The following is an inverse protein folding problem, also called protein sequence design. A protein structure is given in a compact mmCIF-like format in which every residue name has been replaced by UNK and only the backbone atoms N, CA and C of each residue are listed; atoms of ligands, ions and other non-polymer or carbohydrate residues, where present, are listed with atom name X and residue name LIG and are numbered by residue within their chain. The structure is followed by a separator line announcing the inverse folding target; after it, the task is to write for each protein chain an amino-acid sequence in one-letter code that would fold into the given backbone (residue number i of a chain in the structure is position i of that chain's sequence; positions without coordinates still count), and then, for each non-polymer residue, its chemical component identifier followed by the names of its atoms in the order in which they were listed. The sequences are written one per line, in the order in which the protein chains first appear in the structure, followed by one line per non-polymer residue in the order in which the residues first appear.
data_IF_014118875451
#
_entry.id   IF_014118875451
#
_cell.length_a   1.000
_cell.length_b   1.000
_cell.length_c   1.000
_cell.angle_alpha   90.00
_cell.angle_beta   90.00
_cell.angle_gamma   90.00
#
_symmetry.space_group_name_H-M   'P 1'
#
loop_
_entity.id
_entity.type
_entity.pdbx_description
1 polymer ?
#
# COMPACT_ATOMS: atom_id res chain seq x y z
N UNK A 1 -11.13 47.16 -36.74
CA UNK A 1 -10.88 45.84 -37.45
C UNK A 1 -11.62 44.62 -36.39
N UNK A 2 -12.90 44.80 -36.39
CA UNK A 2 -13.98 44.20 -37.15
C UNK A 2 -13.90 43.14 -38.15
N UNK A 3 -14.72 42.22 -37.86
CA UNK A 3 -14.90 41.32 -38.92
C UNK A 3 -15.40 39.83 -38.05
N UNK A 4 -16.50 39.15 -37.52
CA UNK A 4 -17.28 38.68 -38.39
C UNK A 4 -16.94 36.82 -38.52
N UNK A 5 -17.60 36.08 -37.64
CA UNK A 5 -18.88 35.02 -37.44
C UNK A 5 -18.47 34.11 -38.87
N UNK A 6 -18.83 32.52 -38.38
CA UNK A 6 -18.99 31.74 -39.03
C UNK A 6 -19.55 30.90 -38.05
N UNK A 7 -20.86 30.62 -37.49
CA UNK A 7 -21.23 29.35 -37.22
C UNK A 7 -21.58 28.38 -38.43
N UNK A 8 -21.60 26.79 -38.05
CA UNK A 8 -21.76 25.60 -38.58
C UNK A 8 -22.20 25.02 -37.65
N UNK A 9 -23.90 24.77 -38.10
CA UNK A 9 -24.77 23.73 -37.37
C UNK A 9 -25.32 22.64 -38.34
N UNK A 10 -25.78 21.37 -37.40
CA UNK A 10 -26.64 20.64 -37.99
C UNK A 10 -26.32 19.14 -38.99
N UNK A 11 -26.98 17.70 -38.65
CA UNK A 11 -27.95 17.84 -38.82
C UNK A 11 -28.41 16.56 -37.40
N UNK A 12 -29.15 16.95 -36.48
CA UNK A 12 -30.03 15.52 -36.25
C UNK A 12 -30.97 14.64 -37.41
N UNK A 13 -30.74 13.10 -36.97
CA UNK A 13 -31.86 12.33 -37.69
C UNK A 13 -32.89 11.96 -37.21
N UNK A 14 -34.08 12.11 -36.42
CA UNK A 14 -35.20 11.49 -36.02
C UNK A 14 -35.42 9.97 -36.74
N UNK A 15 -35.40 8.91 -36.08
CA UNK A 15 -36.57 8.18 -36.62
C UNK A 15 -37.33 7.79 -35.91
N UNK A 16 -38.25 8.26 -35.92
CA UNK A 16 -39.73 7.58 -35.53
C UNK A 16 -40.65 6.32 -36.26
N UNK A 17 -40.80 5.89 -35.29
CA UNK A 17 -41.83 4.76 -35.98
C UNK A 17 -43.06 4.18 -34.83
N UNK A 18 -44.29 4.38 -35.51
CA UNK A 18 -45.29 4.37 -35.00
C UNK A 18 -45.65 3.26 -33.56
N UNK A 19 -46.60 3.59 -32.55
CA UNK A 19 -47.49 3.27 -31.82
C UNK A 19 -48.45 2.47 -32.43
N UNK A 20 -48.91 1.10 -31.32
CA UNK A 20 -49.74 0.53 -31.73
C UNK A 20 -50.06 0.09 -29.73
N UNK A 21 -51.43 0.62 -29.19
CA UNK A 21 -52.24 0.20 -27.75
C UNK A 21 -53.51 -0.21 -28.04
N UNK A 22 -54.23 -0.87 -27.45
CA UNK A 22 -54.02 -1.73 -26.27
C UNK A 22 -54.79 -3.31 -26.12
N UNK A 23 -54.73 -3.29 -24.91
CA UNK A 23 -55.60 -4.56 -24.60
C UNK A 23 -55.87 -4.63 -22.92
N UNK A 24 -56.85 -5.11 -22.80
CA UNK A 24 -57.12 -4.95 -21.31
C UNK A 24 -56.46 -5.26 -19.98
N UNK A 25 -57.35 -5.07 -18.29
CA UNK A 25 -56.09 -5.22 -17.70
C UNK A 25 -57.28 -6.79 -16.95
N UNK A 26 -55.76 -7.97 -16.35
CA UNK A 26 -56.59 -8.88 -15.66
C UNK A 26 -55.83 -8.85 -14.36
N UNK A 27 -56.63 -9.34 -13.21
CA UNK A 27 -56.24 -9.05 -11.74
C UNK A 27 -54.97 -9.77 -11.47
N UNK A 28 -54.77 -8.55 -10.34
CA UNK A 28 -53.97 -9.22 -9.77
C UNK A 28 -53.60 -10.61 -8.83
N UNK A 29 -52.66 -11.25 -9.06
CA UNK A 29 -52.31 -12.72 -8.24
C UNK A 29 -51.79 -12.09 -6.74
N UNK A 30 -52.20 -12.42 -5.48
CA UNK A 30 -51.81 -12.36 -4.19
C UNK A 30 -50.36 -12.07 -3.80
N UNK A 31 -50.10 -11.57 -3.27
CA UNK A 31 -48.92 -11.12 -1.80
C UNK A 31 -48.53 -12.21 -1.61
N UNK A 32 -47.44 -12.92 -1.89
CA UNK A 32 -46.59 -14.29 -1.13
C UNK A 32 -45.63 -13.30 0.30
N UNK A 33 -45.80 -13.44 1.60
CA UNK A 33 -44.99 -12.90 2.48
C UNK A 33 -43.41 -12.92 1.92
N UNK A 34 -43.06 -12.25 1.83
CA UNK A 34 -41.29 -12.02 2.46
C UNK A 34 -40.80 -12.53 3.19
N UNK A 35 -39.99 -13.75 2.90
CA UNK A 35 -39.01 -13.99 4.40
C UNK A 35 -38.48 -12.91 4.57
N UNK A 36 -38.16 -12.96 6.54
CA UNK A 36 -37.51 -11.80 7.15
C UNK A 36 -35.89 -12.51 6.58
N UNK A 37 -35.07 -10.97 6.21
CA UNK A 37 -33.71 -10.86 6.23
C UNK A 37 -32.87 -11.61 7.59
N UNK A 38 -32.98 -13.19 7.51
CA UNK A 38 -31.39 -13.68 8.05
C UNK A 38 -30.18 -13.04 8.36
N UNK A 39 -29.95 -12.57 9.43
CA UNK A 39 -28.31 -11.91 9.79
C UNK A 39 -27.53 -12.64 9.06
N UNK A 40 -27.11 -12.12 8.10
CA UNK A 40 -25.90 -13.05 7.51
C UNK A 40 -24.66 -12.52 8.00
N UNK A 41 -24.10 -13.46 9.15
CA UNK A 41 -22.83 -13.27 9.80
C UNK A 41 -21.99 -13.13 8.24
N UNK A 42 -21.36 -11.78 8.54
CA UNK A 42 -20.45 -11.31 7.78
C UNK A 42 -18.87 -12.57 7.61
N UNK A 43 -19.02 -13.24 6.84
CA UNK A 43 -17.45 -14.10 6.38
C UNK A 43 -16.70 -13.15 6.04
N UNK A 44 -15.78 -12.64 7.43
CA UNK A 44 -14.78 -12.30 7.35
C UNK A 44 -13.61 -12.70 6.37
N UNK A 45 -13.33 -12.57 5.30
CA UNK A 45 -12.16 -13.67 4.38
C UNK A 45 -11.61 -13.55 5.29
N UNK A 46 -10.99 -14.31 5.63
CA UNK A 46 -9.53 -14.82 6.82
C UNK A 46 -8.80 -15.09 5.84
N UNK A 47 -6.80 -15.23 5.86
CA UNK A 47 -6.40 -14.83 4.85
C UNK A 47 -6.29 -16.70 4.69
N UNK A 48 -6.27 -16.70 3.43
CA UNK A 48 -6.11 -18.84 3.23
C UNK A 48 -4.77 -18.87 2.91
N UNK A 49 -4.52 -20.14 3.74
CA UNK A 49 -2.83 -20.54 3.70
C UNK A 49 -2.29 -19.72 4.97
N UNK A 50 -2.34 -19.53 6.32
CA UNK A 50 -1.36 -19.70 7.04
C UNK A 50 -2.62 -19.74 8.82
N UNK A 51 -2.90 -21.01 8.44
CA UNK A 51 -3.62 -21.25 10.15
C UNK A 51 -2.34 -21.26 10.80
N UNK A 52 -2.23 -19.63 11.51
CA UNK A 52 -1.94 -19.69 13.25
C UNK A 52 -2.33 -18.30 13.83
N UNK A 53 -3.81 -18.72 14.75
CA UNK A 53 -3.55 -18.04 15.44
C UNK A 53 -2.38 -17.05 15.96
N UNK A 54 -2.67 -15.20 15.77
CA UNK A 54 -1.65 -14.22 16.32
C UNK A 54 -1.69 -14.86 17.34
N UNK A 55 -0.51 -15.62 18.24
CA UNK A 55 -0.17 -15.68 19.27
C UNK A 55 1.32 -15.36 18.76
N UNK A 56 1.60 -14.50 19.65
CA UNK A 56 3.14 -13.38 19.86
C UNK A 56 4.23 -14.77 19.54
N UNK A 57 4.64 -14.87 18.22
CA UNK A 57 5.92 -15.54 17.95
C UNK A 57 6.91 -14.50 18.48
N UNK A 58 7.45 -15.20 19.87
CA UNK A 58 8.63 -14.39 20.41
C UNK A 58 9.83 -14.10 19.68
N UNK A 59 9.69 -12.68 20.06
CA UNK A 59 10.60 -12.07 18.71
C UNK A 59 11.77 -12.82 18.97
N UNK A 60 12.19 -12.92 17.56
CA UNK A 60 14.25 -13.95 17.28
C UNK A 60 14.78 -12.29 17.06
N UNK A 61 14.71 -11.64 17.81
CA UNK A 61 15.63 -10.60 17.48
C UNK A 61 14.91 -9.04 18.81
N UNK A 62 16.17 -8.47 18.77
CA UNK A 62 16.00 -6.87 19.52
C UNK A 62 15.92 -5.49 18.97
N UNK A 63 14.45 -5.30 18.76
CA UNK A 63 14.56 -3.85 18.20
C UNK A 63 15.41 -3.12 18.89
N UNK A 64 15.95 -2.60 17.75
CA UNK A 64 16.80 -1.62 17.86
C UNK A 64 16.17 0.17 17.21
N UNK A 65 15.26 0.04 15.69
CA UNK A 65 15.02 1.09 15.20
C UNK A 65 13.16 0.47 14.84
N UNK A 66 12.81 1.86 14.90
CA UNK A 66 11.13 1.70 15.30
C UNK A 66 10.84 3.04 14.35
N UNK A 67 10.18 2.71 13.78
CA UNK A 67 9.25 3.94 12.90
C UNK A 67 7.81 3.33 12.88
N UNK A 68 7.12 4.72 13.12
CA UNK A 68 5.21 4.75 13.13
C UNK A 68 5.17 5.79 11.87
N UNK A 69 4.08 5.68 11.31
CA UNK A 69 3.17 6.48 10.52
C UNK A 69 1.90 6.17 11.08
N UNK A 70 1.38 7.56 10.98
CA UNK A 70 0.21 7.68 11.15
C UNK A 70 -0.84 8.56 10.13
N UNK A 71 -1.38 8.59 9.71
CA UNK A 71 -2.68 8.97 9.07
C UNK A 71 -4.25 8.92 8.95
N UNK A 72 -4.64 9.51 10.04
CA UNK A 72 -6.29 9.15 10.06
C UNK A 72 -7.14 9.19 8.70
N UNK A 73 -8.38 8.28 8.31
CA UNK A 73 -8.69 8.57 7.51
C UNK A 73 -8.22 7.87 5.91
N UNK A 74 -7.14 7.29 5.79
CA UNK A 74 -6.64 6.31 5.21
C UNK A 74 -6.85 5.34 4.71
N UNK A 75 -6.97 4.55 3.70
CA UNK A 75 -7.02 3.07 3.55
C UNK A 75 -5.83 2.26 4.39
N UNK A 76 -4.63 2.66 4.36
CA UNK A 76 -4.08 2.27 5.65
C UNK A 76 -3.64 3.29 6.64
N UNK A 77 -4.12 3.58 7.81
CA UNK A 77 -4.37 4.49 8.84
C UNK A 77 -2.62 4.52 9.52
N UNK A 78 -2.52 3.03 9.94
CA UNK A 78 -1.43 3.65 10.97
C UNK A 78 0.04 2.47 10.27
N UNK A 79 1.15 3.06 9.90
CA UNK A 79 2.12 1.53 10.15
C UNK A 79 3.16 1.93 11.11
N UNK A 80 3.68 0.59 11.54
CA UNK A 80 4.19 0.20 12.15
C UNK A 80 5.73 -0.57 11.91
N UNK A 81 7.29 -0.23 11.84
CA UNK A 81 7.89 -1.03 11.77
C UNK A 81 9.07 -1.32 12.38
N UNK A 82 9.09 -1.89 13.69
CA UNK A 82 10.15 -2.42 14.45
C UNK A 82 11.48 -3.36 13.86
N UNK A 83 12.78 -3.54 13.68
CA UNK A 83 13.81 -4.10 12.93
C UNK A 83 15.58 -3.95 14.01
N UNK A 84 15.84 -5.01 14.08
CA UNK A 84 17.67 -5.31 14.70
C UNK A 84 18.40 -4.37 13.80
N UNK A 85 19.24 -4.42 13.80
CA UNK A 85 20.42 -3.43 13.23
C UNK A 85 20.88 -4.61 11.94
N UNK A 86 20.14 -5.76 11.43
CA UNK A 86 20.43 -6.38 10.71
C UNK A 86 18.90 -6.46 9.97
N UNK A 87 18.32 -5.62 10.37
CA UNK A 87 17.35 -4.93 9.50
C UNK A 87 15.88 -6.54 9.52
N UNK A 88 16.36 -7.60 10.09
CA UNK A 88 15.58 -8.39 11.04
C UNK A 88 14.28 -7.44 11.97
N UNK A 89 12.95 -7.88 11.49
CA UNK A 89 11.94 -7.15 12.37
C UNK A 89 10.83 -7.76 11.95
N UNK A 90 9.83 -6.95 12.65
CA UNK A 90 8.06 -7.17 12.07
C UNK A 90 7.90 -5.80 11.44
N UNK A 91 7.37 -5.62 10.62
CA UNK A 91 5.79 -4.77 10.19
C UNK A 91 4.60 -5.20 10.52
N UNK A 92 3.76 -4.30 11.16
CA UNK A 92 2.40 -3.98 11.41
C UNK A 92 2.22 -2.98 10.74
N UNK A 93 0.46 -3.17 10.21
CA UNK A 93 -0.55 -1.54 9.33
C UNK A 93 -1.66 -2.19 9.97
N UNK A 94 -2.51 -1.23 10.18
CA UNK A 94 -4.11 -0.87 10.23
C UNK A 94 -4.80 -0.29 8.97
N UNK A 95 -5.62 -1.44 8.60
CA UNK A 95 -6.59 -1.19 7.54
C UNK A 95 -7.99 -0.53 7.72
N UNK A 96 -8.44 -0.07 7.18
CA UNK A 96 -9.60 0.94 7.42
C UNK A 96 -10.88 -0.01 7.83
N UNK A 97 -10.68 -1.16 7.02
CA UNK A 97 -11.73 -2.46 7.29
C UNK A 97 -11.24 -3.08 8.75
N UNK A 98 -10.50 -3.11 9.22
CA UNK A 98 -10.04 -3.68 10.44
C UNK A 98 -9.64 -3.25 11.50
N UNK A 99 -10.02 -3.33 12.41
CA UNK A 99 -9.76 -3.07 13.76
C UNK A 99 -8.50 -3.52 14.41
N UNK A 100 -7.89 -4.85 13.82
CA UNK A 100 -6.50 -5.49 14.21
C UNK A 100 -5.55 -4.81 13.30
N UNK A 101 -4.10 -4.93 13.90
CA UNK A 101 -3.04 -4.85 13.34
C UNK A 101 -2.88 -6.16 12.70
N UNK A 102 -2.38 -6.13 11.13
CA UNK A 102 -1.97 -6.98 10.43
C UNK A 102 -0.43 -7.02 10.60
N UNK A 103 0.14 -7.96 10.93
CA UNK A 103 1.54 -8.17 10.99
C UNK A 103 2.18 -9.28 10.33
N UNK A 104 3.22 -9.03 9.65
CA UNK A 104 4.20 -9.77 9.18
C UNK A 104 5.95 -9.51 9.48
N UNK A 105 6.23 -10.77 9.28
CA UNK A 105 7.79 -10.61 9.38
C UNK A 105 8.27 -9.80 8.37
N UNK A 106 9.43 -8.83 8.87
CA UNK A 106 10.60 -8.31 7.90
C UNK A 106 11.60 -8.51 7.90
N UNK A 107 12.52 -8.50 6.58
CA UNK A 107 13.63 -8.47 6.36
C UNK A 107 13.89 -7.11 5.59
N UNK A 108 14.57 -6.80 5.94
CA UNK A 108 15.13 -5.48 5.60
C UNK A 108 16.47 -5.91 4.09
N UNK A 109 16.64 -5.46 3.12
CA UNK A 109 18.24 -5.80 2.64
C UNK A 109 19.85 -4.80 3.30
N UNK A 110 20.79 -5.47 2.97
CA UNK A 110 21.81 -4.49 3.54
C UNK A 110 22.09 -3.34 3.20
N UNK A 111 21.84 -3.21 2.17
CA UNK A 111 21.84 -1.97 1.45
C UNK A 111 20.84 -0.56 2.24
N UNK A 112 19.47 -1.18 2.28
CA UNK A 112 18.56 -0.47 2.91
C UNK A 112 19.23 -0.40 4.51
N UNK A 113 19.64 -1.18 5.02
CA UNK A 113 20.24 -1.08 6.61
C UNK A 113 21.26 -0.11 6.71
N UNK A 114 22.33 -0.16 5.44
CA UNK A 114 23.48 0.50 5.78
C UNK A 114 22.87 2.51 5.14
N UNK A 115 22.04 2.45 4.19
CA UNK A 115 21.19 3.99 4.17
C UNK A 115 21.12 4.35 5.95
N UNK A 116 19.89 3.31 5.86
CA UNK A 116 19.32 4.09 7.13
C UNK A 116 20.24 4.08 8.60
N UNK A 117 21.25 3.44 9.19
CA UNK A 117 22.07 3.95 9.94
C UNK A 117 22.97 4.86 10.13
N UNK A 118 23.72 4.88 8.14
CA UNK A 118 24.16 6.13 8.16
C UNK A 118 23.62 7.64 7.76
N UNK A 119 22.39 7.71 7.82
CA UNK A 119 21.70 8.80 8.35
C UNK A 119 21.65 8.82 9.62
N UNK A 120 21.15 7.87 10.78
CA UNK A 120 21.42 8.10 12.25
C UNK A 120 22.41 8.58 12.39
N UNK A 121 23.82 7.85 11.98
CA UNK A 121 25.04 8.46 12.33
C UNK A 121 25.06 9.89 12.05
N UNK A 122 24.92 10.56 10.86
CA UNK A 122 25.13 11.67 10.56
C UNK A 122 24.17 12.71 10.78
N UNK A 123 23.14 12.51 12.00
CA UNK A 123 22.02 13.12 12.48
C UNK A 123 22.78 13.35 13.82
N UNK A 124 23.84 12.35 14.25
CA UNK A 124 24.50 12.10 15.56
C UNK A 124 22.81 11.72 16.36
N UNK A 125 22.53 10.93 16.06
CA UNK A 125 20.99 10.51 16.54
C UNK A 125 20.65 10.89 17.99
N UNK A 126 21.19 10.10 18.82
CA UNK A 126 20.70 10.02 19.80
C UNK A 126 21.41 10.90 20.85
N UNK A 127 22.79 11.77 20.66
CA UNK A 127 22.95 12.34 21.07
C UNK A 127 22.47 13.88 20.30
N UNK A 128 21.88 14.22 19.57
CA UNK A 128 21.30 15.31 18.73
C UNK A 128 20.20 15.51 19.92
N UNK A 129 19.93 16.94 19.81
CA UNK A 129 18.84 17.51 20.38
C UNK A 129 17.70 18.63 19.44
N UNK A 130 17.82 18.51 17.86
CA UNK A 130 17.46 18.94 16.89
C UNK A 130 16.22 18.85 17.06
N UNK A 131 14.89 19.52 17.08
CA UNK A 131 13.72 19.53 16.34
C UNK A 131 14.14 19.19 14.87
N UNK A 132 13.55 18.44 13.86
CA UNK A 132 13.91 18.23 12.70
C UNK A 132 12.60 18.84 12.09
N UNK A 133 11.54 19.08 12.82
CA UNK A 133 10.00 19.33 12.35
C UNK A 133 9.85 21.00 11.95
N UNK A 134 9.61 20.86 10.31
CA UNK A 134 9.44 22.14 9.71
C UNK A 134 8.13 23.00 10.63
N UNK A 135 8.39 24.20 10.53
CA UNK A 135 7.96 25.10 11.23
C UNK A 135 6.76 25.04 10.85
N UNK A 136 6.45 25.28 9.70
CA UNK A 136 4.60 24.97 8.71
C UNK A 136 4.36 23.72 9.53
N UNK A 137 2.41 23.42 9.95
CA UNK A 137 1.95 21.84 9.61
C UNK A 137 1.75 21.36 8.56
N UNK A 138 2.24 20.14 8.37
CA UNK A 138 1.92 19.51 7.65
C UNK A 138 1.41 18.12 7.71
N UNK A 139 0.70 18.07 9.23
CA UNK A 139 0.10 16.58 9.76
C UNK A 139 -1.43 16.25 9.26
N UNK A 140 -1.75 16.82 8.09
CA UNK A 140 -2.56 16.45 6.91
C UNK A 140 -2.21 15.73 6.05
N UNK A 141 -0.56 15.52 6.03
CA UNK A 141 0.66 14.24 5.23
C UNK A 141 0.48 12.59 5.82
N UNK A 142 0.16 12.94 7.41
CA UNK A 142 0.33 12.01 8.38
C UNK A 142 1.64 12.49 9.19
N UNK A 143 1.90 11.93 9.80
CA UNK A 143 2.93 11.88 11.01
C UNK A 143 3.83 10.88 10.92
N UNK A 144 5.03 11.02 10.77
CA UNK A 144 6.14 9.78 11.18
C UNK A 144 6.43 10.22 12.63
N UNK A 145 6.84 9.28 13.53
CA UNK A 145 7.53 9.18 14.69
C UNK A 145 9.07 7.88 14.34
N UNK A 146 9.91 8.76 14.75
CA UNK A 146 11.31 7.97 14.06
C UNK A 146 11.66 7.98 15.66
N UNK A 147 11.99 6.15 15.82
CA UNK A 147 12.73 6.36 17.11
C UNK A 147 13.94 5.23 16.89
N UNK A 148 15.39 5.23 18.03
CA UNK A 148 16.22 4.43 17.68
C UNK A 148 17.06 4.10 19.64
N UNK A 149 16.83 3.17 19.67
CA UNK A 149 17.37 2.75 21.14
C UNK A 149 18.93 2.01 21.01
N UNK A 150 19.88 1.95 21.71
CA UNK A 150 21.25 1.58 21.67
C UNK A 150 21.91 1.98 23.16
N UNK A 151 22.60 0.77 23.40
CA UNK A 151 23.58 1.23 24.63
C UNK A 151 22.76 1.39 25.51
N UNK A 152 21.63 1.47 25.65
CA UNK A 152 20.87 1.77 27.16
C UNK A 152 20.29 3.62 27.02
N UNK A 153 20.67 4.00 25.49
CA UNK A 153 20.19 5.30 25.61
C UNK A 153 19.13 5.25 24.24
N UNK A 154 18.32 5.60 24.30
CA UNK A 154 17.00 5.76 23.82
C UNK A 154 16.50 7.76 23.18
N UNK A 155 16.29 7.85 21.64
CA UNK A 155 15.34 8.92 21.73
C UNK A 155 14.59 8.60 20.16
N UNK A 156 13.40 9.64 20.30
CA UNK A 156 12.13 9.97 19.51
C UNK A 156 11.90 10.91 19.23
N UNK A 157 11.57 10.95 17.77
CA UNK A 157 11.24 12.44 17.09
C UNK A 157 9.68 11.75 16.62
N UNK A 158 9.04 13.49 16.55
CA UNK A 158 7.73 13.18 15.40
C UNK A 158 7.76 14.65 14.81
N UNK A 159 7.53 13.94 13.41
CA UNK A 159 7.90 14.57 11.97
C UNK A 159 6.43 14.38 11.22
N UNK A 160 5.75 15.60 10.87
CA UNK A 160 4.94 15.49 9.13
C UNK A 160 5.92 16.09 8.34
N UNK A 161 7.32 16.92 8.87
CA UNK A 161 7.72 17.53 7.02
C UNK A 161 8.97 17.94 8.21
N UNK A 162 10.06 17.82 6.96
CA UNK A 162 11.35 18.50 7.57
C UNK A 162 12.13 18.61 5.99
N UNK A 163 13.29 19.83 6.50
CA UNK A 163 13.93 20.24 5.95
C UNK A 163 15.56 19.59 5.78
N UNK A 164 15.39 18.91 6.91
CA UNK A 164 17.01 18.29 6.61
C UNK A 164 17.07 17.28 6.38
N UNK A 165 18.10 16.76 5.87
CA UNK A 165 18.04 16.24 4.79
C UNK A 165 18.32 14.96 4.55
N UNK A 166 18.95 14.28 6.20
CA UNK A 166 19.08 13.21 6.78
C UNK A 166 17.50 12.58 7.58
N UNK A 167 17.24 13.37 7.95
CA UNK A 167 15.74 13.05 8.56
C UNK A 167 14.66 12.92 7.88
N UNK A 168 14.92 13.55 6.68
CA UNK A 168 13.74 13.56 5.34
C UNK A 168 14.48 11.93 4.63
N UNK A 169 15.65 11.69 4.79
CA UNK A 169 15.84 10.52 4.31
C UNK A 169 15.46 9.53 4.70
N UNK A 170 15.26 9.67 6.59
CA UNK A 170 15.04 8.18 7.35
C UNK A 170 13.61 8.08 7.26
N UNK A 171 12.19 9.27 6.90
CA UNK A 171 10.69 9.43 6.26
C UNK A 171 10.71 8.44 5.28
N UNK A 172 11.48 9.13 4.18
CA UNK A 172 11.36 8.65 2.99
C UNK A 172 11.60 7.12 2.65
N UNK A 173 13.12 6.27 3.65
CA UNK A 173 12.99 5.27 3.45
C UNK A 173 12.24 4.36 4.15
N UNK A 174 11.61 4.48 5.56
CA UNK A 174 10.87 3.95 5.81
C UNK A 174 9.41 4.09 5.37
N UNK A 175 9.07 4.99 4.42
CA UNK A 175 7.86 4.41 3.86
C UNK A 175 8.21 4.09 2.25
N UNK A 176 8.78 4.23 2.13
CA UNK A 176 9.54 3.17 0.51
C UNK A 176 9.31 1.69 0.95
N UNK A 177 9.58 1.36 2.38
CA UNK A 177 9.54 0.04 2.90
C UNK A 177 8.05 -0.25 3.15
N UNK A 178 7.13 0.63 3.89
CA UNK A 178 5.73 0.29 3.96
C UNK A 178 5.71 -0.17 2.72
N UNK A 179 5.48 1.14 1.84
CA UNK A 179 4.58 0.80 0.30
C UNK A 179 4.78 -0.72 0.01
N UNK A 180 6.26 -1.49 -0.26
CA UNK A 180 5.94 -1.99 -0.63
C UNK A 180 5.75 -3.44 -0.10
N UNK A 181 6.10 -3.51 1.20
CA UNK A 181 5.76 -4.59 1.87
C UNK A 181 3.56 -4.33 2.25
N UNK A 182 2.95 -3.44 2.17
CA UNK A 182 1.50 -3.07 1.92
C UNK A 182 1.44 -3.94 0.53
N UNK A 183 2.17 -3.66 -0.18
CA UNK A 183 1.74 -3.93 -1.82
C UNK A 183 1.94 -5.52 -2.20
N UNK A 184 2.77 -6.02 -1.78
CA UNK A 184 3.05 -7.55 -1.09
C UNK A 184 1.89 -8.00 -0.30
N UNK A 185 1.76 -7.52 0.59
CA UNK A 185 0.15 -7.73 1.43
C UNK A 185 -0.58 -8.05 0.18
N UNK A 186 -0.90 -6.83 -0.01
CA UNK A 186 -2.45 -6.46 -0.55
C UNK A 186 -2.24 -8.02 -2.29
N UNK A 187 -1.28 -8.35 -2.57
CA UNK A 187 -0.90 -9.20 -3.93
C UNK A 187 -1.07 -10.29 -3.30
N UNK A 188 -0.45 -10.97 -2.51
CA UNK A 188 -0.91 -12.15 -1.88
C UNK A 188 -2.50 -12.32 -1.58
N UNK A 189 -3.05 -11.46 -1.27
CA UNK A 189 -4.55 -11.16 -0.91
C UNK A 189 -5.20 -11.49 -2.10
N UNK A 190 -4.85 -11.07 -2.98
CA UNK A 190 -5.46 -11.05 -4.73
C UNK A 190 -4.96 -11.30 -5.51
N UNK A 191 -4.07 -12.30 -5.23
CA UNK A 191 -3.79 -13.54 -6.16
C UNK A 191 -4.78 -14.67 -5.37
N UNK A 192 -4.65 -15.18 -4.25
CA UNK A 192 -5.93 -16.11 -3.47
C UNK A 192 -7.21 -16.04 -3.89
N UNK A 193 -7.50 -14.65 -3.40
CA UNK A 193 -8.63 -13.98 -3.56
C UNK A 193 -10.12 -13.49 -5.08
N UNK A 194 -8.39 -12.44 -5.67
CA UNK A 194 -9.31 -11.87 -6.93
C UNK A 194 -8.10 -11.67 -7.92
N UNK A 195 -7.72 -12.76 -8.36
CA UNK A 195 -6.73 -13.08 -9.39
C UNK A 195 -6.58 -11.90 -10.66
N UNK A 196 -8.01 -12.04 -11.01
CA UNK A 196 -8.70 -10.77 -12.30
C UNK A 196 -8.09 -9.73 -11.47
N UNK A 197 -7.72 -9.01 -10.53
CA UNK A 197 -7.31 -7.56 -10.32
C UNK A 197 -6.38 -7.90 -9.98
N UNK A 198 -4.95 -8.78 -10.03
CA UNK A 198 -3.79 -8.75 -10.32
C UNK A 198 -2.93 -7.88 -11.75
N UNK A 199 -3.18 -7.17 -12.36
CA UNK A 199 -3.41 -6.48 -13.17
C UNK A 199 -3.10 -4.97 -12.85
N UNK A 200 -4.11 -5.04 -12.49
CA UNK A 200 -4.41 -3.35 -11.60
C UNK A 200 -3.16 -3.13 -10.19
N UNK A 201 -3.04 -4.44 -9.95
CA UNK A 201 -1.64 -4.65 -8.94
C UNK A 201 -0.67 -4.20 -9.04
N UNK A 202 -0.26 -5.32 -10.38
CA UNK A 202 1.37 -4.86 -10.43
C UNK A 202 1.49 -3.63 -11.46
N UNK A 203 0.57 -3.31 -12.10
CA UNK A 203 0.20 -1.08 -12.66
C UNK A 203 0.76 -0.50 -11.10
N UNK A 204 0.00 -0.72 -9.92
CA UNK A 204 0.34 -0.21 -9.01
C UNK A 204 2.00 -0.38 -8.50
N UNK A 205 2.40 -1.32 -8.26
CA UNK A 205 4.02 -1.53 -8.08
C UNK A 205 5.00 -1.00 -9.22
N UNK A 206 4.74 -1.18 -10.36
CA UNK A 206 5.30 -0.42 -11.91
C UNK A 206 5.39 0.99 -11.40
N UNK A 207 4.12 1.73 -10.85
CA UNK A 207 3.92 3.07 -10.47
C UNK A 207 5.21 3.15 -9.38
N UNK A 208 5.09 2.64 -8.22
CA UNK A 208 6.04 2.68 -7.18
C UNK A 208 7.62 2.44 -7.46
N UNK A 209 7.90 1.50 -8.72
CA UNK A 209 9.32 1.34 -8.93
C UNK A 209 9.73 2.91 -10.17
N UNK A 210 8.63 3.27 -10.89
CA UNK A 210 9.13 4.54 -11.77
C UNK A 210 9.37 5.93 -10.94
N UNK A 211 8.74 6.19 -9.50
CA UNK A 211 8.65 7.28 -8.47
C UNK A 211 10.31 6.99 -7.55
N UNK A 212 10.83 5.66 -7.73
CA UNK A 212 11.71 5.48 -6.59
C UNK A 212 10.94 5.03 -4.97
N UNK A 213 9.79 4.79 -5.21
CA UNK A 213 9.44 4.35 -3.96
C UNK A 213 9.49 3.11 -2.86
N UNK A 214 10.11 2.13 -3.94
CA UNK A 214 10.59 1.09 -3.59
C UNK A 214 12.05 1.21 -2.95
N UNK A 215 12.05 0.46 -1.97
CA UNK A 215 13.48 0.69 -1.04
C UNK A 215 14.87 0.39 -1.77
N UNK A 216 14.47 -0.83 -2.00
CA UNK A 216 15.73 -1.19 -2.90
C UNK A 216 14.53 -2.72 -3.68
N UNK A 217 14.71 -2.04 -4.69
CA UNK A 217 14.24 -2.96 -5.70
C UNK A 217 14.91 -4.89 -6.42
N UNK A 218 16.12 -4.94 -6.53
CA UNK A 218 16.06 -6.20 -6.25
C UNK A 218 15.92 -7.32 -5.76
N UNK A 219 15.84 -6.67 -4.36
CA UNK A 219 15.15 -7.86 -3.30
C UNK A 219 14.02 -8.56 -3.73
N UNK A 220 13.03 -7.65 -4.43
CA UNK A 220 11.94 -8.38 -4.62
C UNK A 220 11.72 -9.32 -5.79
N UNK A 221 12.76 -9.38 -6.74
CA UNK A 221 13.30 -10.61 -7.89
C UNK A 221 12.60 -11.73 -7.60
N UNK A 222 13.08 -12.70 -6.31
CA UNK A 222 12.49 -13.91 -5.86
C UNK A 222 11.12 -13.51 -5.67
N UNK A 223 10.49 -12.46 -5.12
CA UNK A 223 9.00 -12.76 -5.50
C UNK A 223 8.12 -12.58 -6.61
N UNK A 224 8.54 -11.28 -7.35
CA UNK A 224 8.26 -11.70 -9.09
C UNK A 224 8.39 -12.19 -9.77
N UNK A 225 9.56 -13.46 -9.26
CA UNK A 225 9.91 -14.44 -10.18
C UNK A 225 8.54 -15.63 -9.79
N UNK A 226 8.14 -15.51 -8.63
CA UNK A 226 6.94 -16.21 -8.22
C UNK A 226 5.41 -15.99 -8.61
N UNK A 227 5.93 -14.67 -8.55
CA UNK A 227 4.43 -14.50 -9.64
C UNK A 227 4.62 -14.67 -11.11
N UNK A 228 5.37 -14.32 -11.81
CA UNK A 228 5.90 -14.26 -13.20
C UNK A 228 4.92 -15.96 -13.24
N UNK A 229 5.20 -17.03 -12.83
CA UNK A 229 4.98 -18.33 -13.08
C UNK A 229 3.74 -18.59 -12.16
N UNK A 230 2.94 -17.33 -11.64
CA UNK A 230 1.76 -18.26 -10.72
C UNK A 230 0.66 -18.31 -12.19
N UNK A 231 0.38 -19.87 -12.70
CA UNK A 231 -0.71 -19.86 -13.35
C UNK A 231 -2.02 -19.55 -12.86
N UNK A 232 -2.30 -18.90 -11.50
CA UNK A 232 -3.84 -18.14 -11.09
C UNK A 232 -3.71 -16.95 -11.76
N UNK A 233 -2.48 -16.51 -11.91
CA UNK A 233 -2.84 -14.84 -12.33
C UNK A 233 -2.66 -15.13 -14.16
N UNK A 234 -3.94 -14.18 -14.41
CA UNK A 234 -3.74 -13.73 -16.13
C UNK A 234 -2.50 -13.58 -16.56
N UNK A 235 -2.60 -13.96 -17.72
CA UNK A 235 -1.18 -13.98 -18.74
C UNK A 235 -0.91 -12.25 -18.69
N UNK A 236 -1.21 -11.78 -19.29
CA UNK A 236 -1.17 -10.12 -18.96
C UNK A 236 -0.69 -9.58 -17.89
N UNK A 237 -0.72 -9.96 -16.28
CA UNK A 237 0.34 -9.64 -14.89
C UNK A 237 1.07 -10.18 -15.36
N UNK A 238 1.25 -11.95 -15.74
CA UNK A 238 2.67 -12.66 -15.66
C UNK A 238 3.43 -12.05 -16.76
N UNK A 239 2.83 -11.67 -17.54
CA UNK A 239 3.85 -10.64 -18.83
C UNK A 239 4.35 -9.19 -18.46
N UNK A 240 3.48 -8.73 -17.32
CA UNK A 240 3.87 -7.40 -16.90
C UNK A 240 4.80 -7.34 -15.90
N UNK A 241 4.73 -8.70 -15.12
CA UNK A 241 5.73 -8.77 -13.73
C UNK A 241 7.28 -9.16 -14.82
N UNK A 242 7.18 -10.41 -15.82
CA UNK A 242 8.29 -10.10 -16.45
C UNK A 242 9.35 -9.25 -17.08
N UNK A 243 8.50 -8.09 -17.40
CA UNK A 243 8.96 -6.67 -17.82
C UNK A 243 9.45 -5.99 -16.75
N UNK A 244 8.69 -5.71 -15.36
CA UNK A 244 9.38 -4.96 -14.64
C UNK A 244 10.29 -5.84 -13.59
N UNK A 245 10.57 -7.20 -13.65
CA UNK A 245 11.63 -7.76 -13.83
C UNK A 245 13.08 -7.29 -14.44
N UNK A 246 12.78 -7.59 -15.95
CA UNK A 246 14.07 -7.23 -16.24
C UNK A 246 14.48 -5.74 -16.33
N UNK A 247 13.38 -5.11 -16.03
CA UNK A 247 13.35 -3.16 -15.74
C UNK A 247 14.57 -3.40 -14.18
N UNK A 248 13.98 -4.07 -13.22
CA UNK A 248 15.07 -4.22 -12.11
C UNK A 248 16.22 -4.52 -12.42
N UNK A 249 16.48 -5.20 -13.52
CA UNK A 249 18.08 -6.04 -13.54
C UNK A 249 18.74 -5.01 -14.03
N UNK A 250 18.22 -4.74 -14.71
CA UNK A 250 18.80 -2.90 -15.91
C UNK A 250 18.95 -1.88 -15.08
N UNK A 251 18.28 -1.62 -14.05
CA UNK A 251 18.75 -0.48 -13.55
C UNK A 251 19.94 -0.74 -11.75
N UNK A 252 19.97 -2.44 -11.82
CA UNK A 252 21.59 -2.55 -11.40
C UNK A 252 22.33 -2.82 -12.18
N UNK A 253 22.78 -2.10 -12.65
CA UNK A 253 23.72 -2.20 -14.03
C UNK A 253 24.18 -0.52 -13.96
#
# INVERSE_FOLDING_TARGET
MLVCVAAIAMPLSAQVKKTQRPAKPTAAPAVSPTPEPTPEKQKKNERPGNGSNATSQTATYVPTHFYEFERPGFLTSRILIEHDDNGKGKISFLKKDFDELMSDPLQLSAATVEGIEKAFERLTFLDSTEDYQYEKDYSHLGISTIKLRRGGRERSIKISWTTNADAKFLMDEYRRISNEYVWKFDMVVTRENQPLESPRMIEGLDSYFRRGEISDPPHMLPFLQELSEDERLPLIARNHVKRLIKQIEKSKK
#
